data_IF_159329408178
#
_entry.id   IF_159329408178
#
_cell.length_a   1.000
_cell.length_b   1.000
_cell.length_c   1.000
_cell.angle_alpha   90.00
_cell.angle_beta   90.00
_cell.angle_gamma   90.00
#
_symmetry.space_group_name_H-M   'P 1'
#
loop_
_entity.id
_entity.type
_entity.pdbx_description
1 polymer ?
#
# COMPACT_ATOMS: atom_id res chain seq x y z
N UNK A 1 18.82 34.48 59.09
CA UNK A 1 17.79 33.94 58.47
C UNK A 1 18.40 33.37 56.73
N UNK A 2 18.35 32.02 56.50
CA UNK A 2 18.12 31.59 55.30
C UNK A 2 17.69 31.90 54.01
N UNK A 3 18.11 31.75 52.96
CA UNK A 3 17.48 31.63 51.60
C UNK A 3 17.50 32.56 50.96
N UNK A 4 18.30 32.11 49.80
CA UNK A 4 17.98 32.92 48.71
C UNK A 4 19.42 32.38 47.58
N UNK A 5 19.87 31.44 47.77
CA UNK A 5 20.68 31.09 46.37
C UNK A 5 19.23 30.13 45.74
N UNK A 6 19.50 30.19 44.16
CA UNK A 6 18.98 29.45 43.42
C UNK A 6 17.96 29.87 42.70
N UNK A 7 17.56 30.67 41.68
CA UNK A 7 16.92 30.77 40.84
C UNK A 7 17.69 31.71 39.21
N UNK A 8 18.77 31.23 38.84
CA UNK A 8 19.99 31.35 37.84
C UNK A 8 20.38 30.34 37.33
N UNK A 9 19.80 29.22 36.95
CA UNK A 9 19.97 28.16 36.59
C UNK A 9 19.42 27.17 35.66
N UNK A 10 17.50 27.70 35.75
CA UNK A 10 16.89 26.79 34.95
C UNK A 10 16.51 27.21 33.48
N UNK A 11 17.17 28.51 33.00
CA UNK A 11 16.50 28.88 31.62
C UNK A 11 17.90 28.53 30.44
N UNK A 12 19.07 27.50 30.82
CA UNK A 12 19.66 27.85 29.62
C UNK A 12 19.88 26.52 29.39
N UNK A 13 18.93 24.85 29.06
CA UNK A 13 18.91 24.46 28.84
C UNK A 13 17.92 23.48 28.07
N UNK A 14 17.31 24.57 28.03
CA UNK A 14 16.12 24.20 26.93
C UNK A 14 16.25 24.40 25.17
N UNK A 15 17.43 24.99 24.68
CA UNK A 15 17.99 25.54 23.45
C UNK A 15 18.72 24.05 22.69
N UNK A 16 18.83 23.15 23.35
CA UNK A 16 19.25 22.55 22.52
C UNK A 16 18.86 20.78 21.68
N UNK A 17 17.51 20.87 21.80
CA UNK A 17 16.53 20.06 21.55
C UNK A 17 15.66 19.91 20.12
N UNK A 18 16.33 21.18 19.35
CA UNK A 18 16.22 21.44 17.75
C UNK A 18 16.89 19.45 17.24
N UNK A 19 16.19 18.93 17.52
CA UNK A 19 15.85 17.67 16.43
C UNK A 19 16.32 17.79 15.21
N UNK A 20 17.05 18.60 14.61
CA UNK A 20 17.05 18.72 12.77
C UNK A 20 16.59 17.61 12.35
N UNK A 21 15.40 17.74 11.67
CA UNK A 21 14.21 16.57 11.20
C UNK A 21 14.89 16.69 9.56
N UNK A 22 16.26 15.81 9.39
CA UNK A 22 16.86 15.37 8.51
C UNK A 22 15.61 14.81 7.91
N UNK A 23 15.64 15.36 6.42
CA UNK A 23 14.81 14.76 5.74
C UNK A 23 15.26 13.09 5.65
N UNK A 24 14.69 11.59 5.04
CA UNK A 24 15.61 10.45 4.70
C UNK A 24 16.29 10.53 3.66
N UNK A 25 17.52 10.04 3.79
CA UNK A 25 18.05 9.75 2.36
C UNK A 25 17.52 9.59 1.77
N UNK A 26 17.37 10.33 0.76
CA UNK A 26 16.60 9.69 -0.76
C UNK A 26 17.44 8.43 -1.41
N UNK A 27 16.19 7.35 -1.64
CA UNK A 27 16.51 5.82 -2.09
C UNK A 27 17.70 6.06 -3.48
N UNK A 28 18.57 5.24 -3.10
CA UNK A 28 19.52 4.87 -4.59
C UNK A 28 18.78 4.28 -5.52
N UNK A 29 17.58 3.32 -5.57
CA UNK A 29 17.24 2.79 -6.52
C UNK A 29 15.64 2.91 -5.81
N UNK A 30 14.68 3.02 -7.27
CA UNK A 30 13.47 3.50 -6.77
C UNK A 30 12.55 2.09 -8.09
N UNK A 31 12.33 1.22 -7.61
CA UNK A 31 11.16 0.28 -8.76
C UNK A 31 9.98 0.38 -9.17
N UNK A 32 9.63 0.76 -10.03
CA UNK A 32 7.90 1.18 -10.13
C UNK A 32 7.59 -0.14 -11.23
N UNK A 33 6.58 -0.83 -11.28
CA UNK A 33 6.13 -1.88 -11.97
C UNK A 33 4.20 -1.64 -12.26
N UNK A 34 4.04 -2.00 -13.18
CA UNK A 34 2.37 -1.50 -13.96
C UNK A 34 2.08 -3.28 -14.18
N UNK A 35 1.09 -3.51 -13.78
CA UNK A 35 0.26 -4.79 -13.96
C UNK A 35 -0.92 -4.88 -14.20
N UNK A 36 -1.52 -5.12 -15.55
CA UNK A 36 -3.00 -5.79 -15.59
C UNK A 36 -2.97 -6.71 -15.14
N UNK A 37 -3.44 -7.48 -14.46
CA UNK A 37 -3.63 -8.53 -13.80
C UNK A 37 -4.82 -9.33 -14.45
N UNK A 38 -5.80 -8.99 -15.31
CA UNK A 38 -6.23 -9.84 -16.10
C UNK A 38 -7.55 -10.38 -15.87
N UNK A 39 -8.64 -9.78 -14.95
CA UNK A 39 -9.55 -10.37 -14.17
C UNK A 39 -9.27 -10.51 -12.84
N UNK A 40 -8.38 -9.88 -11.88
CA UNK A 40 -8.40 -10.49 -10.40
C UNK A 40 -9.76 -10.30 -10.04
N UNK A 41 -10.06 -11.20 -9.98
CA UNK A 41 -11.41 -11.69 -9.13
C UNK A 41 -11.63 -12.85 -8.63
N UNK A 42 -12.16 -12.97 -7.08
CA UNK A 42 -12.37 -13.87 -6.63
C UNK A 42 -13.43 -14.67 -6.94
N UNK A 43 -13.82 -15.70 -5.91
CA UNK A 43 -15.22 -16.52 -6.76
C UNK A 43 -16.51 -15.94 -6.00
N UNK A 44 -16.18 -15.31 -4.57
CA UNK A 44 -17.32 -14.48 -4.42
C UNK A 44 -17.84 -13.52 -5.41
N UNK A 45 -18.85 -13.81 -6.34
CA UNK A 45 -19.72 -12.90 -7.14
C UNK A 45 -21.44 -12.17 -6.68
N UNK A 46 -21.64 -12.15 -5.13
CA UNK A 46 -22.43 -11.52 -4.63
C UNK A 46 -22.31 -9.99 -4.50
N UNK A 47 -20.91 -9.62 -4.88
CA UNK A 47 -20.65 -7.92 -4.40
C UNK A 47 -20.46 -7.87 -6.28
N UNK A 48 -20.89 -8.45 -7.02
CA UNK A 48 -20.57 -8.06 -8.69
C UNK A 48 -22.19 -7.99 -9.09
N UNK A 49 -22.20 -6.90 -9.90
CA UNK A 49 -23.41 -6.30 -10.54
C UNK A 49 -23.63 -6.90 -12.18
N UNK A 50 -22.66 -6.50 -12.80
CA UNK A 50 -22.62 -7.15 -13.99
C UNK A 50 -22.25 -8.70 -14.55
N UNK A 51 -23.36 -8.87 -15.21
CA UNK A 51 -23.23 -10.49 -15.99
C UNK A 51 -21.74 -10.99 -16.40
N UNK A 52 -21.14 -9.84 -16.48
CA UNK A 52 -19.56 -10.34 -17.50
C UNK A 52 -18.77 -10.65 -16.39
N UNK A 53 -18.75 -9.86 -14.97
CA UNK A 53 -17.77 -9.77 -14.00
C UNK A 53 -17.99 -11.25 -13.07
N UNK A 54 -19.19 -11.45 -13.41
CA UNK A 54 -19.53 -13.09 -12.56
C UNK A 54 -19.21 -13.87 -12.99
N UNK A 55 -19.17 -13.88 -14.85
CA UNK A 55 -18.79 -14.90 -15.92
C UNK A 55 -17.33 -14.67 -15.72
N UNK A 56 -16.69 -13.83 -15.31
CA UNK A 56 -14.94 -13.48 -15.13
C UNK A 56 -14.32 -14.07 -13.68
N UNK A 57 -15.38 -13.84 -12.61
CA UNK A 57 -14.60 -14.25 -11.13
C UNK A 57 -14.24 -15.89 -11.56
N UNK A 58 -13.27 -16.11 -10.32
CA UNK A 58 -12.54 -17.20 -9.89
C UNK A 58 -13.33 -18.84 -10.12
N UNK A 59 -13.68 -19.66 -10.69
CA UNK A 59 -14.58 -20.77 -11.10
C UNK A 59 -14.67 -21.21 -9.43
N UNK A 60 -13.44 -21.21 -9.00
CA UNK A 60 -13.63 -21.79 -7.58
C UNK A 60 -13.03 -21.09 -6.43
N UNK A 61 -12.91 -21.66 -5.05
CA UNK A 61 -11.95 -21.05 -4.03
C UNK A 61 -10.80 -21.22 -4.38
N UNK A 62 -10.53 -22.66 -4.94
CA UNK A 62 -9.21 -23.26 -5.16
C UNK A 62 -8.67 -22.11 -6.26
N UNK A 63 -9.25 -21.90 -7.37
CA UNK A 63 -8.49 -21.34 -8.62
C UNK A 63 -8.47 -20.07 -8.33
N UNK A 64 -8.88 -19.17 -7.11
CA UNK A 64 -8.88 -18.17 -6.56
C UNK A 64 -7.57 -18.15 -5.74
N UNK A 65 -7.59 -18.77 -5.08
CA UNK A 65 -6.20 -19.24 -4.32
C UNK A 65 -4.95 -19.45 -4.47
N UNK A 66 -4.63 -20.01 -5.96
CA UNK A 66 -3.98 -20.46 -6.93
C UNK A 66 -3.56 -19.51 -8.26
N UNK A 67 -4.50 -18.29 -8.05
CA UNK A 67 -4.09 -17.18 -9.08
C UNK A 67 -3.52 -16.02 -7.70
N UNK A 68 -4.28 -15.62 -6.97
CA UNK A 68 -3.68 -15.00 -5.34
C UNK A 68 -2.22 -15.67 -5.38
N UNK A 69 -1.66 -16.68 -5.42
CA UNK A 69 -0.70 -17.07 -5.20
C UNK A 69 0.59 -16.65 -6.16
N UNK A 70 0.09 -17.09 -7.51
CA UNK A 70 0.83 -16.89 -8.60
C UNK A 70 1.26 -15.38 -8.70
N UNK A 71 0.30 -14.55 -8.41
CA UNK A 71 0.20 -12.73 -8.81
C UNK A 71 0.95 -12.73 -7.58
N UNK A 72 0.96 -13.13 -6.05
CA UNK A 72 1.94 -12.92 -5.03
C UNK A 72 3.46 -12.94 -5.56
N UNK A 73 3.79 -14.38 -6.08
CA UNK A 73 5.04 -14.86 -6.06
C UNK A 73 5.41 -14.10 -7.05
N UNK A 74 4.66 -13.56 -8.15
CA UNK A 74 5.56 -12.37 -9.33
C UNK A 74 6.29 -11.43 -8.89
N UNK A 75 5.10 -10.58 -7.69
CA UNK A 75 5.54 -9.30 -6.93
C UNK A 75 6.46 -9.83 -6.22
N UNK A 76 6.27 -10.98 -5.39
CA UNK A 76 7.83 -11.34 -4.54
C UNK A 76 8.88 -11.53 -5.35
N UNK A 77 9.46 -11.54 -6.47
CA UNK A 77 10.00 -11.37 -7.34
C UNK A 77 11.11 -10.51 -8.04
N UNK A 78 9.69 -9.67 -8.18
CA UNK A 78 10.32 -7.91 -8.85
C UNK A 78 10.38 -7.14 -7.39
N UNK A 79 9.66 -7.37 -6.58
CA UNK A 79 9.86 -6.60 -5.13
C UNK A 79 9.68 -5.32 -5.32
N UNK A 80 8.86 -4.76 -6.22
CA UNK A 80 8.60 -3.12 -6.32
C UNK A 80 8.12 -2.37 -4.94
N UNK A 81 8.86 -1.07 -5.12
CA UNK A 81 8.68 -0.26 -4.06
C UNK A 81 7.40 0.54 -4.52
N UNK A 82 6.66 0.72 -5.42
CA UNK A 82 5.41 1.03 -6.24
C UNK A 82 4.84 0.00 -7.11
N UNK A 83 3.60 -0.29 -7.03
CA UNK A 83 3.65 -1.28 -7.81
C UNK A 83 1.94 -0.85 -8.19
N UNK A 84 1.31 -0.42 -9.65
CA UNK A 84 0.26 -0.01 -10.08
C UNK A 84 -0.18 -1.16 -10.67
N UNK A 85 -1.93 -1.67 -10.32
CA UNK A 85 -2.62 -3.00 -10.95
C UNK A 85 -3.67 -2.30 -11.49
N UNK A 86 -3.86 -2.81 -12.38
CA UNK A 86 -5.24 -2.94 -13.24
C UNK A 86 -6.32 -3.96 -13.00
N UNK A 87 -7.26 -3.95 -13.54
CA UNK A 87 -8.23 -5.00 -13.39
C UNK A 87 -8.77 -5.57 -12.13
N UNK A 88 -8.52 -5.04 -11.39
CA UNK A 88 -9.01 -5.55 -9.83
C UNK A 88 -9.91 -5.56 -9.58
N UNK A 89 -10.46 -6.31 -8.75
CA UNK A 89 -11.85 -6.38 -8.93
C UNK A 89 -12.69 -5.68 -7.59
N UNK A 90 -12.44 -5.25 -6.61
CA UNK A 90 -12.58 -4.44 -4.88
C UNK A 90 -11.49 -4.61 -4.03
N UNK A 91 -11.48 -3.45 -3.15
CA UNK A 91 -10.71 -3.20 -1.93
C UNK A 91 -10.66 -4.86 -1.19
N UNK A 92 -11.31 -5.62 -1.58
CA UNK A 92 -11.19 -6.70 -0.21
C UNK A 92 -10.48 -7.90 -0.84
N UNK A 93 -10.09 -8.19 -2.54
CA UNK A 93 -9.00 -8.97 -3.76
C UNK A 93 -7.62 -7.92 -2.75
N UNK A 94 -7.78 -6.93 -3.16
CA UNK A 94 -5.96 -6.45 -2.86
C UNK A 94 -5.72 -6.46 -1.00
N UNK A 95 -7.14 -6.58 -0.37
CA UNK A 95 -6.57 -7.17 1.28
C UNK A 95 -6.24 -8.53 0.93
N UNK A 96 -6.57 -9.36 0.91
CA UNK A 96 -6.43 -10.44 0.39
C UNK A 96 -4.82 -10.57 -0.07
N UNK A 97 -4.05 -9.68 -1.19
CA UNK A 97 -3.26 -9.84 -1.89
C UNK A 97 -1.94 -9.35 -1.11
N UNK A 98 -2.37 -8.96 0.17
CA UNK A 98 -1.28 -7.55 0.81
C UNK A 98 -1.55 -8.84 2.38
N UNK A 99 -2.03 -9.25 2.48
CA UNK A 99 -2.30 -10.34 3.65
C UNK A 99 -0.94 -11.47 3.26
N UNK A 100 -1.39 -12.09 2.02
CA UNK A 100 -0.71 -13.18 1.50
C UNK A 100 1.23 -12.74 0.99
N UNK A 101 1.26 -11.61 0.05
CA UNK A 101 2.24 -10.97 0.37
C UNK A 101 3.02 -10.63 1.34
N UNK A 102 2.44 -10.60 2.82
CA UNK A 102 3.10 -9.90 4.17
C UNK A 102 3.46 -11.83 5.03
N UNK A 103 2.34 -12.72 4.48
CA UNK A 103 2.70 -14.01 5.47
C UNK A 103 3.72 -14.81 4.48
N UNK A 104 3.69 -14.83 3.19
CA UNK A 104 4.53 -15.53 2.40
C UNK A 104 5.60 -15.32 2.34
N UNK A 105 5.67 -13.61 2.00
CA UNK A 105 7.16 -12.84 1.35
C UNK A 105 7.66 -11.63 2.33
N UNK A 106 7.33 -11.14 3.45
CA UNK A 106 7.31 -10.45 4.21
C UNK A 106 6.80 -9.25 3.62
N UNK A 107 6.76 -8.80 2.80
CA UNK A 107 6.42 -7.56 2.07
C UNK A 107 4.65 -6.87 2.50
N UNK A 108 5.14 -5.68 3.17
CA UNK A 108 3.64 -5.10 3.69
C UNK A 108 3.34 -3.59 2.73
N UNK A 109 1.96 -3.68 1.83
CA UNK A 109 2.13 -2.49 0.89
C UNK A 109 0.72 -1.89 1.57
N UNK A 110 1.07 -0.54 1.57
CA UNK A 110 -0.35 0.49 1.49
C UNK A 110 -0.50 0.66 0.77
N UNK A 111 -2.15 0.19 0.84
CA UNK A 111 -3.11 0.42 -0.99
C UNK A 111 -3.61 1.57 -0.62
N UNK A 112 -3.57 2.68 -2.15
CA UNK A 112 -4.78 3.41 -2.55
C UNK A 112 -5.29 2.78 -3.65
N UNK A 113 -6.78 2.91 -3.57
CA UNK A 113 -7.20 2.12 -4.03
C UNK A 113 -8.60 2.65 -5.12
N UNK A 114 -8.73 3.08 -6.05
CA UNK A 114 -10.07 3.71 -6.57
C UNK A 114 -11.31 2.37 -7.77
N UNK A 115 -11.77 2.79 -7.62
CA UNK A 115 -13.27 2.05 -8.03
C UNK A 115 -13.72 2.98 -9.07
N UNK A 116 -13.34 2.02 -10.36
CA UNK A 116 -13.49 1.99 -11.55
C UNK A 116 -15.11 2.87 -11.70
N UNK A 117 -15.44 3.86 -13.09
CA UNK A 117 -16.86 3.90 -13.36
C UNK A 117 -17.38 3.23 -14.29
N UNK A 118 -17.05 2.03 -15.08
CA UNK A 118 -16.70 0.85 -15.49
C UNK A 118 -18.05 0.19 -14.56
N UNK A 119 -19.18 0.31 -15.30
CA UNK A 119 -20.43 -1.05 -14.93
C UNK A 119 -20.20 -2.15 -15.67
N UNK A 120 -20.10 -2.11 -16.45
CA UNK A 120 -19.97 -3.33 -17.56
C UNK A 120 -19.23 -4.11 -17.36
N UNK A 121 -17.70 -3.88 -16.62
CA UNK A 121 -16.51 -4.96 -16.23
C UNK A 121 -16.53 -5.01 -14.83
N UNK A 122 -16.52 -4.46 -14.05
CA UNK A 122 -16.67 -3.57 -12.66
C UNK A 122 -14.86 -3.87 -12.35
N UNK A 123 -14.03 -3.24 -13.02
CA UNK A 123 -12.82 -3.61 -13.05
C UNK A 123 -12.43 -1.93 -12.40
N UNK A 124 -11.68 -2.44 -11.65
CA UNK A 124 -10.77 -1.51 -10.64
C UNK A 124 -9.19 -1.01 -10.48
N UNK A 125 -8.84 0.31 -10.26
CA UNK A 125 -7.52 0.10 -10.32
C UNK A 125 -6.90 0.28 -8.87
N UNK A 126 -5.60 0.05 -8.58
CA UNK A 126 -5.02 0.31 -7.39
C UNK A 126 -3.50 0.90 -7.53
N UNK A 127 -3.12 1.55 -6.19
CA UNK A 127 -1.67 1.40 -6.13
C UNK A 127 -1.27 1.09 -5.06
N UNK A 128 0.03 0.14 -4.58
CA UNK A 128 0.53 0.04 -3.83
C UNK A 128 1.82 0.43 -3.75
N UNK A 129 1.97 0.37 -2.05
CA UNK A 129 3.72 1.39 -2.02
C UNK A 129 4.08 0.51 -0.84
N UNK A 130 5.42 0.43 -0.74
CA UNK A 130 5.92 -0.27 0.41
C UNK A 130 5.44 0.60 1.81
N UNK A 131 5.17 -0.30 2.97
CA UNK A 131 4.54 0.58 4.03
C UNK A 131 5.94 1.96 4.97
N UNK A 132 7.12 1.47 4.40
CA UNK A 132 7.79 2.63 4.86
C UNK A 132 8.40 3.97 3.94
N UNK A 133 7.45 3.70 2.51
CA UNK A 133 7.23 4.87 2.08
C UNK A 133 6.65 5.71 2.59
N UNK A 134 7.02 6.92 3.85
CA UNK A 134 6.15 7.75 4.01
C UNK A 134 6.84 8.78 4.01
N UNK A 135 7.69 9.19 2.92
CA UNK A 135 7.72 10.94 2.27
C UNK A 135 8.44 10.90 1.03
N UNK A 136 7.79 10.66 -0.15
CA UNK A 136 8.56 12.04 -1.45
C UNK A 136 7.11 12.64 -1.68
N UNK A 137 6.76 13.82 -1.43
CA UNK A 137 5.87 14.66 -1.68
C UNK A 137 6.29 15.98 -1.62
N UNK A 138 6.50 17.38 -2.37
CA UNK A 138 6.76 18.57 -2.22
C UNK A 138 5.30 19.04 -1.56
N UNK A 139 5.49 19.06 0.10
CA UNK A 139 4.30 19.85 0.78
C UNK A 139 4.23 21.35 -0.23
N UNK A 140 3.00 21.61 -1.26
CA UNK A 140 2.78 22.61 -1.37
C UNK A 140 2.27 23.76 -0.40
N UNK A 141 2.91 24.75 0.46
CA UNK A 141 2.89 25.64 0.91
C UNK A 141 1.58 26.11 0.71
N UNK A 142 0.16 26.29 0.94
CA UNK A 142 -0.66 27.54 0.82
C UNK A 142 -0.26 28.60 1.47
#
# INVERSE_FOLDING_TARGET
>A
MKLQRSLALGVLLASAMVASATADEKPKKLTIATWNLEWFFDQYTGDNSADLAKRQAAPSRADWDWKLAGVAKVISEIKPDILALQEVENRRVLFYLNQKLKSDYNLNYRIAFVEGEDFFTEQDVAIMALSGLTGFGRKERT
#
